data_IF_205816141634
#
_entry.id   IF_205816141634
#
_cell.length_a   1.000
_cell.length_b   1.000
_cell.length_c   1.000
_cell.angle_alpha   90.00
_cell.angle_beta   90.00
_cell.angle_gamma   90.00
#
_symmetry.space_group_name_H-M   'P 1'
#
loop_
_entity.id
_entity.type
_entity.pdbx_description
1 polymer ?
#
# COMPACT_ATOMS: atom_id res chain seq x y z
N UNK A 1 -19.53 1.94 -18.44
CA UNK A 1 -18.89 1.66 -17.47
C UNK A 1 -19.76 2.96 -16.71
N UNK A 2 -20.62 2.84 -15.92
CA UNK A 2 -21.70 3.61 -15.11
C UNK A 2 -21.12 3.96 -14.18
N UNK A 3 -20.28 3.49 -13.29
CA UNK A 3 -20.31 3.50 -11.85
C UNK A 3 -19.23 4.49 -11.23
N UNK A 4 -18.31 4.99 -12.76
CA UNK A 4 -17.39 5.76 -12.12
C UNK A 4 -17.95 7.31 -12.11
N UNK A 5 -18.62 7.72 -13.52
CA UNK A 5 -19.39 8.61 -13.56
C UNK A 5 -20.95 9.89 -12.45
N UNK A 6 -20.79 8.30 -11.34
CA UNK A 6 -21.83 8.56 -10.13
C UNK A 6 -21.19 8.74 -8.87
N UNK A 7 -19.40 8.81 -8.92
CA UNK A 7 -19.08 8.64 -7.84
C UNK A 7 -18.66 9.79 -7.26
N UNK A 8 -19.30 11.16 -6.12
CA UNK A 8 -18.66 11.78 -6.20
C UNK A 8 -17.22 11.90 -5.13
N UNK A 9 -16.74 12.88 -5.19
CA UNK A 9 -15.13 12.57 -4.61
C UNK A 9 -15.15 12.36 -3.11
N UNK A 10 -15.04 11.27 -2.47
CA UNK A 10 -15.12 10.61 -1.13
C UNK A 10 -16.12 9.47 -1.31
N UNK A 11 -16.73 8.47 -2.02
CA UNK A 11 -17.15 7.47 -2.25
C UNK A 11 -15.96 6.20 -2.21
N UNK A 12 -16.44 5.03 -1.09
CA UNK A 12 -15.66 4.16 -1.33
C UNK A 12 -14.84 3.55 -2.52
N UNK A 13 -13.48 2.76 -2.36
CA UNK A 13 -12.69 2.59 -3.42
C UNK A 13 -13.57 1.44 -4.41
N UNK A 14 -13.69 1.70 -5.53
CA UNK A 14 -14.51 1.00 -6.65
C UNK A 14 -13.33 -0.76 -6.62
N UNK A 15 -14.13 -1.43 -6.41
CA UNK A 15 -13.54 -2.63 -6.66
C UNK A 15 -13.71 -3.68 -8.02
N UNK A 16 -12.43 -3.99 -8.47
CA UNK A 16 -12.58 -4.21 -10.08
C UNK A 16 -11.43 -5.60 -10.21
N UNK A 17 -11.78 -6.71 -11.02
CA UNK A 17 -10.85 -7.82 -11.05
C UNK A 17 -10.20 -7.54 -12.49
N UNK A 18 -10.83 -6.57 -13.20
CA UNK A 18 -10.26 -6.32 -14.85
C UNK A 18 -8.70 -5.55 -14.63
N UNK A 19 -7.72 -6.45 -14.26
CA UNK A 19 -6.55 -5.99 -14.05
C UNK A 19 -5.96 -5.71 -16.04
N UNK A 20 -6.50 -5.96 -16.86
CA UNK A 20 -5.74 -5.78 -18.01
C UNK A 20 -6.33 -4.37 -18.80
N UNK A 21 -7.70 -3.97 -17.74
CA UNK A 21 -7.90 -2.43 -18.67
C UNK A 21 -7.15 -1.32 -18.41
N UNK A 22 -6.66 -0.62 -19.38
CA UNK A 22 -5.96 0.84 -19.48
C UNK A 22 -6.79 1.75 -18.62
N UNK A 23 -6.08 2.31 -17.83
CA UNK A 23 -6.73 3.67 -17.33
C UNK A 23 -7.13 5.17 -18.41
N UNK A 24 -8.41 4.93 -18.49
CA UNK A 24 -9.02 6.06 -19.17
C UNK A 24 -8.32 7.50 -18.03
N UNK A 25 -8.53 8.71 -18.69
CA UNK A 25 -8.46 9.81 -18.12
C UNK A 25 -9.31 9.85 -16.97
N UNK A 26 -10.90 10.00 -17.50
CA UNK A 26 -11.65 9.92 -16.65
C UNK A 26 -11.69 9.40 -15.14
N UNK A 27 -10.63 8.38 -14.92
CA UNK A 27 -10.19 7.87 -13.21
C UNK A 27 -9.40 8.56 -12.77
N UNK A 28 -8.66 9.58 -13.18
CA UNK A 28 -8.25 10.30 -12.17
C UNK A 28 -8.43 11.23 -11.32
N UNK A 29 -8.62 11.16 -10.25
CA UNK A 29 -8.47 11.48 -8.68
C UNK A 29 -9.48 10.37 -7.88
N UNK A 30 -9.84 9.13 -8.75
CA UNK A 30 -10.71 8.02 -8.17
C UNK A 30 -9.70 6.91 -7.29
N UNK A 31 -10.13 6.57 -6.16
CA UNK A 31 -9.47 5.27 -5.87
C UNK A 31 -10.28 4.02 -6.31
N UNK A 32 -9.24 2.83 -6.95
CA UNK A 32 -9.35 1.87 -7.21
C UNK A 32 -9.14 0.82 -6.82
N UNK A 33 -9.97 -0.30 -6.22
CA UNK A 33 -9.60 -1.47 -5.44
C UNK A 33 -9.42 -2.29 -6.62
N UNK A 34 -7.86 -2.68 -6.92
CA UNK A 34 -7.61 -3.37 -7.71
C UNK A 34 -7.22 -4.92 -7.44
N UNK A 35 -7.82 -6.16 -7.82
CA UNK A 35 -7.79 -7.61 -7.43
C UNK A 35 -6.28 -8.38 -8.04
N UNK A 36 -5.36 -8.44 -6.91
CA UNK A 36 -4.02 -9.07 -7.17
C UNK A 36 -3.75 -10.18 -6.97
N UNK A 37 -5.22 -11.29 -7.04
CA UNK A 37 -4.84 -12.76 -7.18
C UNK A 37 -5.41 -13.07 -5.43
N UNK A 38 -5.37 -12.37 -4.49
CA UNK A 38 -5.34 -12.44 -2.86
C UNK A 38 -6.19 -11.25 -2.00
N UNK A 39 -5.74 -10.48 -2.70
CA UNK A 39 -6.54 -8.83 -1.64
C UNK A 39 -6.57 -7.92 -2.90
N UNK A 40 -7.59 -7.07 -2.45
CA UNK A 40 -7.56 -6.01 -2.88
C UNK A 40 -6.61 -4.72 -2.59
N UNK A 41 -6.07 -4.24 -3.64
CA UNK A 41 -5.29 -3.25 -3.35
C UNK A 41 -5.45 -1.94 -3.83
N UNK A 42 -5.72 -1.02 -2.98
CA UNK A 42 -6.22 0.52 -3.09
C UNK A 42 -5.06 1.38 -4.18
N UNK A 43 -5.59 1.47 -5.10
CA UNK A 43 -4.89 2.30 -5.86
C UNK A 43 -5.53 3.33 -6.21
N UNK A 44 -4.86 4.79 -5.71
CA UNK A 44 -5.01 5.98 -6.19
C UNK A 44 -4.36 6.42 -7.28
N UNK A 45 -5.40 7.30 -8.06
CA UNK A 45 -4.93 7.19 -10.07
C UNK A 45 -4.53 8.70 -9.70
N UNK A 46 -3.40 9.05 -10.56
CA UNK A 46 -2.91 9.95 -11.09
C UNK A 46 -2.71 10.16 -12.26
N UNK A 47 -2.94 11.58 -12.77
CA UNK A 47 -2.24 11.45 -14.60
C UNK A 47 -1.38 11.03 -15.17
N UNK A 48 -0.68 10.87 -14.55
CA UNK A 48 1.14 10.02 -14.97
C UNK A 48 0.44 8.37 -15.07
N UNK A 49 -0.51 8.04 -14.59
CA UNK A 49 -0.95 6.55 -14.84
C UNK A 49 -1.61 6.54 -15.89
N UNK A 50 -2.24 7.38 -16.66
CA UNK A 50 -2.68 7.11 -17.91
C UNK A 50 -2.64 6.70 -18.94
N UNK A 51 -3.33 5.51 -19.68
CA UNK A 51 -2.26 4.97 -20.88
C UNK A 51 -1.90 3.83 -20.14
N UNK A 52 -1.26 3.15 -18.59
CA UNK A 52 -1.07 2.08 -18.33
C UNK A 52 -2.17 1.23 -18.16
N UNK A 53 -1.49 -0.24 -17.61
CA UNK A 53 -2.84 -1.02 -17.24
C UNK A 53 -3.07 -1.06 -15.83
N UNK A 54 -4.32 -1.17 -15.26
CA UNK A 54 -4.50 -1.34 -13.91
C UNK A 54 -3.56 -2.70 -13.40
N UNK A 55 -3.54 -3.65 -13.93
CA UNK A 55 -2.51 -4.18 -13.12
C UNK A 55 -0.89 -4.02 -12.79
N UNK A 56 -0.30 -3.19 -13.26
CA UNK A 56 0.81 -3.15 -13.07
C UNK A 56 1.10 -2.25 -11.45
N UNK A 57 -0.22 -1.39 -11.43
CA UNK A 57 0.03 -0.99 -9.97
C UNK A 57 -0.53 -1.99 -8.73
N UNK A 58 -0.70 -2.97 -9.16
CA UNK A 58 -1.10 -4.16 -7.98
C UNK A 58 -0.19 -5.62 -8.28
N UNK A 59 0.88 -5.38 -7.63
CA UNK A 59 1.47 -6.87 -7.62
C UNK A 59 1.28 -7.98 -7.24
N UNK A 60 1.32 -9.15 -8.21
CA UNK A 60 0.58 -10.60 -7.71
C UNK A 60 1.47 -11.39 -6.94
N UNK A 61 2.57 -11.29 -6.61
CA UNK A 61 3.50 -12.02 -5.43
C UNK A 61 4.07 -10.58 -4.73
N UNK A 62 4.35 -10.60 -3.99
CA UNK A 62 5.19 -10.43 -2.74
C UNK A 62 6.75 -10.82 -3.04
N UNK A 63 8.07 -9.85 -3.37
CA UNK A 63 9.11 -9.95 -3.37
C UNK A 63 9.35 -10.26 -2.24
N UNK A 64 9.94 -11.27 -1.40
CA UNK A 64 10.06 -11.34 -0.35
C UNK A 64 11.65 -11.00 0.10
N UNK A 65 13.04 -11.31 -0.86
CA UNK A 65 14.08 -11.57 -1.41
C UNK A 65 15.43 -12.14 -1.71
N UNK A 66 16.03 -11.98 -2.52
CA UNK A 66 17.13 -13.04 -2.73
C UNK A 66 17.92 -12.39 -1.72
N UNK A 67 18.21 -13.16 -0.64
CA UNK A 67 19.01 -12.50 0.13
C UNK A 67 19.29 -13.80 1.42
N UNK A 68 20.72 -14.94 1.40
CA UNK A 68 20.38 -15.60 2.13
C UNK A 68 20.63 -15.26 3.56
N UNK A 69 21.37 -15.95 4.39
CA UNK A 69 20.55 -15.86 6.28
C UNK A 69 21.29 -14.19 6.71
N UNK A 70 22.16 -14.42 6.17
CA UNK A 70 23.07 -13.05 6.99
C UNK A 70 22.06 -11.75 6.70
N UNK A 71 21.81 -11.43 5.64
CA UNK A 71 20.69 -10.09 5.53
C UNK A 71 19.74 -10.31 6.04
N UNK A 72 19.17 -11.17 6.64
CA UNK A 72 17.90 -11.46 6.94
C UNK A 72 17.85 -11.17 8.73
N UNK A 73 19.17 -11.46 8.67
CA UNK A 73 19.54 -11.53 10.59
C UNK A 73 20.13 -10.13 11.00
N UNK A 74 20.41 -8.98 9.93
CA UNK A 74 21.13 -7.59 10.03
C UNK A 74 19.80 -7.07 9.98
N UNK A 75 19.12 -7.19 9.44
CA UNK A 75 17.63 -6.32 9.05
C UNK A 75 16.96 -7.03 10.36
N UNK A 76 16.56 -7.80 10.98
CA UNK A 76 16.23 -8.12 11.86
C UNK A 76 16.85 -7.96 13.31
N UNK A 77 18.03 -7.06 12.92
CA UNK A 77 18.95 -6.95 14.08
C UNK A 77 18.60 -5.60 14.53
N UNK A 78 18.78 -4.68 13.18
CA UNK A 78 18.54 -3.54 13.00
C UNK A 78 16.72 -3.03 13.80
N UNK A 79 16.02 -3.91 13.11
CA UNK A 79 14.83 -3.25 13.32
C UNK A 79 14.40 -4.25 15.03
N UNK A 80 15.18 -4.90 15.79
CA UNK A 80 14.82 -5.38 17.49
C UNK A 80 15.62 -4.03 18.23
N UNK A 81 17.01 -3.56 17.53
CA UNK A 81 17.25 -2.15 17.72
C UNK A 81 16.34 -1.03 17.89
N UNK A 82 15.83 -0.88 16.76
CA UNK A 82 14.98 0.32 16.72
C UNK A 82 13.73 -0.12 17.63
N UNK A 83 12.64 -0.61 17.79
CA UNK A 83 12.04 -1.26 18.35
C UNK A 83 12.45 -0.93 20.12
N UNK A 84 13.42 -1.51 20.53
CA UNK A 84 14.23 -1.48 21.59
C UNK A 84 14.34 -0.06 22.72
N UNK A 85 14.94 0.48 21.23
CA UNK A 85 14.83 2.15 21.34
C UNK A 85 13.67 3.14 21.79
N UNK A 86 12.77 2.43 20.55
CA UNK A 86 11.12 3.22 20.64
C UNK A 86 10.25 2.84 22.08
N UNK A 87 10.91 1.46 22.23
CA UNK A 87 10.28 1.16 24.26
C UNK A 87 10.74 1.83 24.94
N UNK A 88 12.07 2.06 25.03
CA UNK A 88 13.16 2.43 26.00
C UNK A 88 12.16 3.85 26.39
N UNK A 89 12.23 4.72 25.22
CA UNK A 89 11.74 6.03 24.75
C UNK A 89 10.32 6.01 25.45
N UNK A 90 9.16 5.03 25.00
CA UNK A 90 8.14 5.33 25.43
C UNK A 90 8.44 4.80 27.10
N UNK A 91 9.25 4.13 28.12
CA UNK A 91 9.17 3.95 29.29
C UNK A 91 9.52 4.77 30.20
N UNK A 92 10.41 6.02 29.34
CA UNK A 92 11.06 6.67 29.86
C UNK A 92 9.69 8.38 29.79
N UNK A 93 9.08 8.14 29.14
CA UNK A 93 7.46 8.93 29.07
C UNK A 93 6.74 8.54 29.93
N UNK A 94 6.15 7.69 30.26
CA UNK A 94 5.53 6.95 31.25
C UNK A 94 5.31 7.37 32.52
N UNK A 95 7.07 6.96 33.00
CA UNK A 95 7.34 7.34 34.45
C UNK A 95 7.62 8.89 34.71
N UNK A 96 7.55 9.83 33.42
CA UNK A 96 7.86 11.04 34.22
C UNK A 96 6.34 11.53 34.34
N UNK A 97 4.68 10.98 33.73
CA UNK A 97 3.82 11.46 33.93
C UNK A 97 3.62 11.00 35.31
N UNK A 98 3.83 9.80 35.64
CA UNK A 98 3.31 9.50 37.14
C UNK A 98 4.01 9.85 38.63
N UNK A 99 5.01 10.98 37.95
CA UNK A 99 5.50 11.51 39.22
C UNK A 99 4.95 13.30 39.26
#
# INVERSE_FOLDING_TARGET
MKKISAQGSGQNAIKTWARASQIAPEFVGHTLSVHNGKNFEEVFVTEDMVGHRLGEFAPTTKFIRHGGKMQKEAEIAAKQAEISAAQAAKASADTAKKK
#
